data_IF_620170627671
#
_entry.id   IF_620170627671
#
_cell.length_a   1.000
_cell.length_b   1.000
_cell.length_c   1.000
_cell.angle_alpha   90.00
_cell.angle_beta   90.00
_cell.angle_gamma   90.00
#
_symmetry.space_group_name_H-M   'P 1'
#
loop_
_entity.id
_entity.type
_entity.pdbx_description
1 polymer ?
#
# COMPACT_ATOMS: atom_id res chain seq x y z
N UNK A 1 -25.06 30.41 -15.97
CA UNK A 1 -24.11 30.38 -15.19
C UNK A 1 -22.97 29.59 -16.51
N UNK A 2 -22.17 29.91 -16.64
CA UNK A 2 -21.76 29.16 -17.78
C UNK A 2 -20.47 27.81 -16.79
N UNK A 3 -20.64 26.98 -16.90
CA UNK A 3 -19.66 25.91 -16.79
C UNK A 3 -18.51 25.68 -17.34
N UNK A 4 -17.51 26.40 -16.73
CA UNK A 4 -16.35 26.18 -16.66
C UNK A 4 -15.36 24.84 -17.34
N UNK A 5 -14.98 24.58 -18.66
CA UNK A 5 -14.69 23.58 -19.28
C UNK A 5 -13.37 22.72 -17.82
N UNK A 6 -14.08 21.51 -17.91
CA UNK A 6 -13.19 20.56 -17.14
C UNK A 6 -11.98 20.58 -17.91
N UNK A 7 -10.93 20.90 -17.73
CA UNK A 7 -9.31 21.05 -17.81
C UNK A 7 -8.71 19.53 -17.50
N UNK A 8 -8.67 18.84 -18.73
CA UNK A 8 -7.52 17.56 -18.39
C UNK A 8 -6.02 18.56 -18.09
N UNK A 9 -5.62 18.28 -17.40
CA UNK A 9 -3.95 18.46 -17.15
C UNK A 9 -3.15 18.15 -15.94
N UNK A 10 -2.01 18.29 -15.84
CA UNK A 10 -1.24 18.37 -14.25
C UNK A 10 -1.70 19.43 -13.55
N UNK A 11 -2.65 19.03 -12.38
CA UNK A 11 -2.31 20.19 -11.08
C UNK A 11 -1.20 20.94 -11.02
N UNK A 12 -1.04 22.17 -10.54
CA UNK A 12 -0.34 23.03 -9.95
C UNK A 12 0.57 22.54 -8.93
N UNK A 13 0.00 20.88 -8.46
CA UNK A 13 0.92 20.20 -7.44
C UNK A 13 1.41 19.19 -8.07
N UNK A 14 1.46 19.28 -9.34
CA UNK A 14 1.73 17.67 -10.03
C UNK A 14 1.12 16.43 -9.89
N UNK A 15 -0.29 16.61 -9.40
CA UNK A 15 -1.52 15.56 -9.12
C UNK A 15 -1.74 15.58 -10.91
N UNK A 16 -1.99 14.72 -11.35
CA UNK A 16 -3.40 14.22 -12.90
C UNK A 16 -4.30 14.09 -12.09
N UNK A 17 -5.14 15.14 -12.79
CA UNK A 17 -7.15 15.24 -12.61
C UNK A 17 -7.85 14.91 -13.90
N UNK A 18 -8.67 14.35 -13.97
CA UNK A 18 -9.45 13.69 -14.37
C UNK A 18 -11.17 14.22 -14.13
N UNK A 19 -12.02 14.75 -15.02
CA UNK A 19 -13.54 14.15 -14.73
C UNK A 19 -13.90 12.64 -14.88
N UNK A 20 -14.70 11.72 -13.86
CA UNK A 20 -14.95 11.04 -13.88
C UNK A 20 -16.38 10.92 -13.98
N UNK A 21 -17.15 9.88 -13.99
CA UNK A 21 -18.56 8.84 -13.59
C UNK A 21 -17.64 7.68 -12.37
N UNK A 22 -17.80 7.32 -11.41
CA UNK A 22 -17.35 5.93 -11.12
C UNK A 22 -19.06 5.26 -10.31
N UNK A 23 -18.31 3.64 -10.19
CA UNK A 23 -19.26 2.83 -9.47
C UNK A 23 -18.58 2.03 -8.69
N UNK A 24 -18.72 2.09 -7.42
CA UNK A 24 -18.35 1.22 -5.93
C UNK A 24 -18.90 -0.32 -5.93
N UNK A 25 -18.79 -0.69 -5.42
CA UNK A 25 -18.86 -2.29 -4.90
C UNK A 25 -20.64 -2.34 -4.56
N UNK A 26 -21.15 -0.94 -3.91
CA UNK A 26 -22.57 -0.99 -3.24
C UNK A 26 -23.38 -0.75 -5.00
N UNK A 27 -22.82 -0.43 -6.19
CA UNK A 27 -23.38 -0.28 -7.19
C UNK A 27 -24.14 1.13 -7.34
N UNK A 28 -23.88 2.32 -6.51
CA UNK A 28 -24.12 3.58 -6.37
C UNK A 28 -23.01 4.42 -7.46
N UNK A 29 -23.60 5.15 -8.25
CA UNK A 29 -22.70 5.73 -9.36
C UNK A 29 -22.20 7.59 -9.26
N UNK A 30 -21.57 7.62 -9.03
CA UNK A 30 -21.23 9.33 -8.33
C UNK A 30 -20.77 9.95 -9.54
N UNK A 31 -20.37 10.99 -9.59
CA UNK A 31 -19.66 11.92 -10.84
C UNK A 31 -18.81 12.71 -10.32
N UNK A 32 -17.69 12.64 -10.77
CA UNK A 32 -16.35 14.29 -9.95
C UNK A 32 -15.48 13.86 -10.89
N UNK A 33 -14.25 13.58 -9.55
CA UNK A 33 -13.04 14.21 -9.92
C UNK A 33 -12.33 12.73 -9.76
N UNK A 34 -11.80 12.61 -10.25
CA UNK A 34 -10.23 11.30 -10.14
C UNK A 34 -8.90 12.66 -10.01
N UNK A 35 -8.62 12.01 -8.86
CA UNK A 35 -6.84 12.38 -8.49
C UNK A 35 -5.81 11.61 -7.98
N UNK A 36 -5.11 11.10 -9.25
CA UNK A 36 -3.83 10.56 -8.94
C UNK A 36 -2.61 11.62 -8.00
N UNK A 37 -2.32 10.85 -7.38
CA UNK A 37 -1.12 11.63 -6.20
C UNK A 37 -0.30 10.33 -6.15
N UNK A 38 1.06 10.51 -6.84
CA UNK A 38 1.80 9.40 -6.40
C UNK A 38 2.12 8.02 -5.97
N UNK A 39 0.98 8.07 -4.81
CA UNK A 39 1.08 6.53 -3.97
C UNK A 39 -0.71 6.41 -3.94
N UNK A 40 -1.52 6.98 -4.40
CA UNK A 40 -3.04 7.27 -3.74
C UNK A 40 -4.01 7.78 -5.16
N UNK A 41 -4.88 7.11 -5.79
CA UNK A 41 -5.67 7.31 -6.52
C UNK A 41 -7.41 7.51 -5.12
N UNK A 42 -7.48 9.19 -5.66
CA UNK A 42 -8.47 10.08 -4.79
C UNK A 42 -9.59 9.79 -5.60
N UNK A 43 -11.19 9.33 -5.78
CA UNK A 43 -12.16 9.78 -6.23
C UNK A 43 -12.90 10.38 -5.27
N UNK A 44 -13.43 12.04 -6.01
CA UNK A 44 -14.65 13.10 -5.38
C UNK A 44 -15.49 13.44 -6.04
N UNK A 45 -16.38 13.38 -5.68
CA UNK A 45 -18.00 13.98 -6.00
C UNK A 45 -19.15 13.74 -5.69
N UNK A 46 -19.94 13.79 -6.36
CA UNK A 46 -21.47 13.10 -5.13
C UNK A 46 -22.19 12.23 -5.86
N UNK A 47 -23.00 11.27 -5.52
CA UNK A 47 -23.72 10.40 -6.01
C UNK A 47 -24.63 11.18 -7.11
N UNK A 48 -25.50 10.88 -7.97
CA UNK A 48 -25.83 11.11 -9.17
C UNK A 48 -27.44 10.76 -8.68
N UNK A 49 -27.96 10.28 -7.82
CA UNK A 49 -29.08 10.27 -7.35
C UNK A 49 -29.57 10.76 -6.04
N UNK A 50 -28.98 11.15 -5.10
CA UNK A 50 -28.83 11.50 -3.81
C UNK A 50 -28.22 12.83 -3.28
N UNK A 51 -27.13 13.86 -4.65
CA UNK A 51 -26.47 14.53 -4.39
C UNK A 51 -25.68 14.44 -2.97
N UNK A 52 -25.08 13.34 -2.24
CA UNK A 52 -23.99 12.80 -1.38
C UNK A 52 -23.05 13.02 -2.00
N UNK A 53 -22.14 14.10 -0.96
CA UNK A 53 -20.73 13.92 -1.39
C UNK A 53 -20.25 12.83 -0.98
N UNK A 54 -19.58 11.62 -2.12
CA UNK A 54 -18.47 10.45 -2.10
C UNK A 54 -17.34 11.16 -2.25
N UNK A 55 -16.34 10.22 -0.72
CA UNK A 55 -14.91 10.14 -1.55
C UNK A 55 -14.53 8.81 -1.38
N UNK A 56 -13.85 8.32 -2.44
CA UNK A 56 -13.08 7.43 -2.06
C UNK A 56 -11.60 7.08 -2.11
N UNK A 57 -11.03 6.71 -1.63
CA UNK A 57 -9.18 6.29 -1.62
C UNK A 57 -9.49 4.96 -2.01
N UNK A 58 -7.92 5.28 -2.78
CA UNK A 58 -7.59 3.66 -3.15
C UNK A 58 -6.28 3.64 -3.51
N UNK A 59 -5.50 2.73 -2.65
CA UNK A 59 -3.96 3.01 -2.59
C UNK A 59 -3.62 2.40 -3.80
N UNK A 60 -2.64 2.93 -4.75
CA UNK A 60 -1.79 2.05 -6.15
C UNK A 60 -1.61 0.61 -5.27
N UNK A 61 -0.68 0.70 -3.80
CA UNK A 61 -0.30 -0.91 -3.50
C UNK A 61 -1.88 -2.03 -3.57
N UNK A 62 -2.55 -1.56 -3.28
CA UNK A 62 -4.13 -2.46 -2.81
C UNK A 62 -4.57 -3.07 -4.25
N UNK A 63 -3.59 -2.04 -5.64
CA UNK A 63 -4.43 -2.53 -7.16
C UNK A 63 -3.66 -3.58 -7.52
N UNK A 64 -4.26 -5.04 -8.04
CA UNK A 64 -4.46 -6.28 -8.11
C UNK A 64 -4.38 -6.48 -9.80
N UNK A 65 -5.31 -5.38 -10.61
CA UNK A 65 -5.43 -5.48 -11.80
C UNK A 65 -6.50 -4.41 -12.17
N UNK A 66 -5.56 -4.05 -13.37
CA UNK A 66 -6.74 -2.59 -13.99
C UNK A 66 -7.29 -3.55 -14.99
N UNK A 67 -8.07 -3.20 -15.67
CA UNK A 67 -9.16 -3.77 -17.30
C UNK A 67 -9.74 -2.88 -17.58
N UNK A 68 -9.81 -2.80 -19.25
CA UNK A 68 -10.92 -2.01 -19.41
C UNK A 68 -12.53 -2.64 -19.77
N UNK A 69 -13.49 -2.23 -18.97
CA UNK A 69 -14.62 -2.98 -19.35
C UNK A 69 -15.07 -3.31 -20.70
N UNK A 70 -15.08 -4.87 -20.62
CA UNK A 70 -15.76 -5.37 -22.10
C UNK A 70 -17.50 -5.58 -21.82
N UNK A 71 -18.16 -5.81 -20.86
CA UNK A 71 -19.50 -5.89 -21.13
C UNK A 71 -20.24 -4.66 -20.68
N UNK A 72 -21.71 -5.05 -20.47
CA UNK A 72 -22.43 -3.65 -20.13
C UNK A 72 -22.82 -3.19 -18.87
N UNK A 73 -22.30 -4.58 -18.05
CA UNK A 73 -21.87 -4.52 -16.44
C UNK A 73 -21.16 -3.15 -16.42
N UNK A 74 -19.90 -3.55 -17.31
CA UNK A 74 -18.58 -2.68 -16.90
C UNK A 74 -18.96 -1.12 -17.11
N UNK A 75 -19.78 -0.62 -18.10
CA UNK A 75 -19.96 0.68 -18.37
C UNK A 75 -20.47 1.06 -17.07
N UNK A 76 -20.29 2.87 -17.10
CA UNK A 76 -20.80 3.79 -16.00
C UNK A 76 -21.63 4.73 -16.85
N UNK A 77 -22.34 5.11 -16.60
CA UNK A 77 -23.50 6.12 -17.31
C UNK A 77 -23.62 5.99 -18.52
N UNK A 78 -23.30 4.80 -18.97
CA UNK A 78 -22.69 4.27 -20.26
C UNK A 78 -21.86 4.02 -21.43
N UNK A 79 -20.68 5.27 -20.75
CA UNK A 79 -19.64 5.39 -20.84
C UNK A 79 -18.85 4.08 -20.52
N UNK A 80 -17.60 3.63 -21.90
CA UNK A 80 -16.82 2.82 -21.54
C UNK A 80 -15.78 3.14 -20.10
N UNK A 81 -15.41 2.21 -19.40
CA UNK A 81 -14.74 2.34 -17.78
C UNK A 81 -13.67 1.74 -17.97
N UNK A 82 -12.66 1.75 -17.13
CA UNK A 82 -11.42 1.34 -16.30
C UNK A 82 -11.93 0.51 -14.89
N UNK A 83 -11.79 -0.89 -14.93
CA UNK A 83 -12.40 -1.50 -13.86
C UNK A 83 -10.74 -1.67 -13.15
N UNK A 84 -10.80 -1.03 -12.03
CA UNK A 84 -9.54 -0.96 -10.75
C UNK A 84 -9.95 -1.92 -9.51
N UNK A 85 -9.80 -3.42 -10.01
CA UNK A 85 -9.50 -4.79 -9.17
C UNK A 85 -8.68 -4.25 -7.99
N UNK A 86 -9.55 -4.73 -6.28
CA UNK A 86 -8.27 -4.33 -5.25
C UNK A 86 -8.17 -5.58 -4.55
N UNK A 87 -7.12 -5.46 -3.89
CA UNK A 87 -7.00 -7.12 -3.29
C UNK A 87 -8.12 -7.29 -2.31
N UNK A 88 -8.82 -6.44 -1.46
CA UNK A 88 -9.75 -6.73 -0.93
C UNK A 88 -11.00 -7.54 -1.33
N UNK A 89 -10.90 -7.29 -2.92
CA UNK A 89 -11.56 -8.16 -3.69
C UNK A 89 -13.08 -7.30 -4.40
N UNK A 90 -13.21 -5.88 -3.80
CA UNK A 90 -13.59 -4.75 -4.34
C UNK A 90 -12.96 -4.44 -5.67
N UNK A 91 -13.81 -4.06 -6.66
CA UNK A 91 -14.07 -3.68 -7.89
C UNK A 91 -14.54 -1.94 -7.82
N UNK A 92 -13.86 -1.37 -8.43
CA UNK A 92 -13.98 0.33 -9.14
C UNK A 92 -14.00 0.23 -10.20
N UNK A 93 -15.50 0.70 -11.15
CA UNK A 93 -15.46 0.96 -12.54
C UNK A 93 -15.47 2.26 -12.30
N UNK A 94 -14.17 3.01 -13.22
CA UNK A 94 -14.49 4.11 -13.11
C UNK A 94 -14.33 4.58 -14.79
N UNK A 95 -15.61 5.54 -15.20
CA UNK A 95 -15.69 5.94 -16.62
C UNK A 95 -15.14 7.64 -16.76
N UNK A 96 -13.99 7.67 -17.58
CA UNK A 96 -13.61 9.43 -18.11
C UNK A 96 -14.85 9.77 -18.75
N UNK A 97 -15.02 11.10 -18.04
CA UNK A 97 -16.11 11.82 -18.73
C UNK A 97 -15.42 13.06 -20.09
N UNK A 98 -14.92 12.60 -20.97
CA UNK A 98 -14.08 13.24 -21.79
C UNK A 98 -13.78 13.02 -23.21
N UNK A 99 -12.44 13.27 -23.86
CA UNK A 99 -12.74 12.86 -25.04
C UNK A 99 -12.58 10.83 -25.64
N UNK A 100 -13.19 10.73 -26.59
CA UNK A 100 -13.07 9.01 -27.34
C UNK A 100 -11.49 8.54 -27.07
N UNK A 101 -11.34 7.61 -26.37
CA UNK A 101 -9.67 7.57 -25.82
C UNK A 101 -9.29 7.52 -24.38
N UNK A 102 -9.95 8.67 -23.76
CA UNK A 102 -9.41 8.65 -22.44
C UNK A 102 -9.86 7.35 -21.60
N UNK A 103 -10.35 6.41 -21.82
CA UNK A 103 -10.27 5.26 -21.34
C UNK A 103 -8.96 4.50 -21.33
N UNK A 104 -8.58 4.95 -22.12
CA UNK A 104 -7.35 3.58 -22.52
C UNK A 104 -6.21 4.58 -22.39
N UNK A 105 -5.80 5.83 -21.49
CA UNK A 105 -5.21 6.63 -21.63
C UNK A 105 -4.78 6.56 -19.99
N UNK A 106 -6.16 6.48 -19.06
CA UNK A 106 -6.40 6.23 -17.76
C UNK A 106 -6.17 5.08 -16.98
N UNK A 107 -6.06 3.90 -18.39
CA UNK A 107 -6.07 2.09 -18.39
C UNK A 107 -4.34 2.26 -17.64
N UNK A 108 -3.97 2.49 -18.76
CA UNK A 108 -2.41 2.76 -18.71
C UNK A 108 -1.96 3.61 -17.92
N UNK A 109 -1.96 4.30 -17.32
CA UNK A 109 -1.41 5.23 -16.07
C UNK A 109 -1.49 4.65 -15.13
N UNK A 110 -3.31 4.05 -14.64
CA UNK A 110 -3.48 3.20 -13.01
C UNK A 110 -2.34 2.54 -13.60
N UNK A 111 -2.09 1.69 -14.25
CA UNK A 111 -1.82 0.27 -14.54
C UNK A 111 0.03 0.67 -14.08
N UNK A 112 0.52 1.77 -14.88
CA UNK A 112 2.13 2.04 -14.70
C UNK A 112 2.28 2.14 -13.20
N UNK A 113 1.32 3.07 -12.88
CA UNK A 113 1.57 4.04 -11.45
C UNK A 113 0.75 2.76 -10.27
N UNK A 114 0.19 1.55 -10.27
CA UNK A 114 -0.04 0.55 -9.59
C UNK A 114 1.42 -0.27 -9.84
N UNK A 115 1.89 -0.57 -11.20
CA UNK A 115 3.55 -1.43 -11.55
C UNK A 115 4.09 -0.47 -10.65
N UNK A 116 4.91 0.33 -10.86
CA UNK A 116 5.83 1.44 -10.21
C UNK A 116 5.22 1.36 -8.59
N UNK A 117 4.50 1.30 -8.37
CA UNK A 117 3.94 1.49 -6.43
C UNK A 117 4.28 -0.30 -6.17
N UNK A 118 3.90 -1.25 -6.66
CA UNK A 118 3.81 -2.96 -5.90
C UNK A 118 5.54 -3.03 -6.32
N UNK A 119 6.37 -2.44 -7.65
CA UNK A 119 7.81 -2.23 -7.63
C UNK A 119 8.58 -1.38 -6.42
N UNK A 120 8.07 -0.23 -6.13
CA UNK A 120 8.40 0.14 -4.55
C UNK A 120 7.38 -0.43 -3.88
N UNK A 121 7.84 -2.06 -3.38
CA UNK A 121 7.77 -3.05 -2.19
C UNK A 121 8.26 -1.84 -0.93
N UNK A 122 8.02 -1.62 -0.08
CA UNK A 122 8.31 -0.64 1.13
C UNK A 122 9.29 -1.47 1.44
N UNK A 123 10.23 -0.84 1.24
CA UNK A 123 12.26 -1.00 1.67
C UNK A 123 12.05 -2.16 2.83
N UNK A 124 12.21 -3.38 2.97
CA UNK A 124 12.45 -4.26 4.49
C UNK A 124 12.72 -3.25 5.36
N UNK A 125 12.27 -3.40 6.82
CA UNK A 125 12.43 -2.83 7.77
C UNK A 125 13.53 -3.87 8.46
N UNK A 126 14.85 -3.51 8.59
CA UNK A 126 15.35 -4.11 9.25
C UNK A 126 15.96 -3.48 10.52
N UNK A 127 15.71 -4.48 11.28
CA UNK A 127 16.41 -4.28 13.07
C UNK A 127 17.73 -5.37 13.47
N UNK A 128 18.88 -4.69 14.04
CA UNK A 128 19.66 -5.28 13.82
C UNK A 128 20.17 -5.39 15.54
N UNK A 129 20.26 -6.54 16.48
CA UNK A 129 20.63 -7.02 17.82
C UNK A 129 21.55 -7.32 17.91
N UNK A 130 23.08 -6.36 17.81
CA UNK A 130 24.18 -6.70 18.11
C UNK A 130 24.40 -7.79 19.79
N UNK A 131 25.04 -9.15 19.52
CA UNK A 131 25.03 -10.21 20.59
C UNK A 131 26.59 -9.92 21.31
N UNK A 132 26.13 -10.02 22.76
CA UNK A 132 27.69 -10.55 23.30
C UNK A 132 28.57 -11.71 23.14
N UNK A 133 29.51 -12.11 22.78
CA UNK A 133 30.28 -13.26 22.93
C UNK A 133 29.77 -14.78 23.29
N UNK A 134 29.28 -15.61 22.84
CA UNK A 134 28.82 -16.82 23.39
C UNK A 134 27.54 -16.41 23.66
N UNK A 135 26.69 -15.52 23.42
CA UNK A 135 25.42 -15.92 24.14
C UNK A 135 24.09 -16.27 23.01
N UNK A 136 25.16 -16.41 21.82
CA UNK A 136 24.17 -17.09 20.55
C UNK A 136 22.94 -17.86 20.63
N UNK A 137 23.67 -18.93 21.21
CA UNK A 137 22.51 -20.17 21.59
C UNK A 137 21.30 -19.77 22.74
N UNK A 138 22.00 -19.03 23.62
CA UNK A 138 20.83 -18.02 24.21
C UNK A 138 19.66 -17.41 23.47
N UNK A 139 20.26 -16.54 22.86
CA UNK A 139 19.58 -15.91 21.68
C UNK A 139 18.65 -16.50 20.61
N UNK A 140 19.05 -17.93 20.51
CA UNK A 140 18.27 -19.10 19.22
C UNK A 140 16.53 -19.00 20.45
N UNK A 141 17.78 -19.27 21.98
CA UNK A 141 16.07 -19.86 22.52
C UNK A 141 15.30 -18.71 22.46
N UNK A 142 15.49 -17.71 23.11
CA UNK A 142 14.52 -17.03 22.88
C UNK A 142 13.49 -16.67 22.13
N UNK A 143 14.32 -17.06 20.53
CA UNK A 143 13.76 -16.88 19.37
C UNK A 143 12.64 -17.50 18.88
N UNK A 144 13.33 -18.51 19.84
CA UNK A 144 12.33 -20.01 19.49
C UNK A 144 11.30 -19.80 20.13
N UNK A 145 10.79 -19.06 21.19
CA UNK A 145 9.53 -19.17 22.14
C UNK A 145 8.40 -18.15 21.39
N UNK A 146 9.17 -17.82 20.46
CA UNK A 146 8.22 -16.94 19.20
C UNK A 146 8.54 -15.21 19.46
N UNK A 147 7.55 -14.43 19.00
CA UNK A 147 7.33 -12.88 19.12
C UNK A 147 6.57 -12.59 20.65
N UNK A 148 6.86 -11.67 21.01
CA UNK A 148 5.91 -11.35 22.24
C UNK A 148 4.59 -10.55 21.92
N UNK A 149 4.17 -10.51 20.61
CA UNK A 149 3.21 -10.18 20.23
C UNK A 149 2.52 -11.37 18.87
N UNK A 150 0.90 -11.04 18.74
CA UNK A 150 0.57 -11.48 17.53
C UNK A 150 1.00 -10.86 16.15
N UNK A 151 1.35 -11.58 15.56
CA UNK A 151 1.65 -11.22 14.02
C UNK A 151 0.20 -10.61 13.42
N UNK A 152 -0.99 -10.86 13.62
CA UNK A 152 -2.15 -11.03 12.70
C UNK A 152 -2.33 -9.42 13.67
N UNK A 153 -2.13 -8.81 14.46
CA UNK A 153 -2.06 -7.34 15.25
C UNK A 153 -1.06 -6.25 14.50
N UNK A 154 -0.19 -7.01 13.75
CA UNK A 154 0.90 -5.88 13.06
C UNK A 154 0.24 -6.24 11.73
N UNK A 155 1.25 -4.75 10.78
CA UNK A 155 0.83 -4.26 9.37
C UNK A 155 1.75 -4.98 8.67
N UNK A 156 2.63 -6.22 8.95
CA UNK A 156 3.58 -6.84 7.98
C UNK A 156 3.33 -8.18 7.32
N UNK A 157 3.54 -8.34 5.71
CA UNK A 157 3.60 -9.41 5.38
C UNK A 157 4.16 -9.93 5.76
N UNK A 158 5.32 -9.64 6.04
CA UNK A 158 6.33 -10.93 6.54
C UNK A 158 7.43 -10.89 7.66
N UNK A 159 7.52 -11.45 8.34
CA UNK A 159 8.70 -11.45 9.44
C UNK A 159 9.07 -12.83 9.43
N UNK A 160 10.93 -12.37 9.50
CA UNK A 160 11.52 -13.69 9.28
C UNK A 160 12.92 -12.72 10.87
N UNK A 161 13.46 -13.86 11.23
CA UNK A 161 14.35 -13.71 12.29
C UNK A 161 16.05 -14.30 12.15
N UNK A 162 16.93 -13.60 12.01
CA UNK A 162 18.34 -14.65 11.50
C UNK A 162 18.97 -14.22 12.69
N UNK A 163 19.73 -15.22 13.38
CA UNK A 163 20.78 -15.49 14.68
C UNK A 163 21.85 -15.89 14.24
N UNK A 164 22.80 -14.62 14.05
CA UNK A 164 24.69 -15.06 13.83
C UNK A 164 25.30 -15.77 15.62
N UNK A 165 26.58 -15.69 15.11
CA UNK A 165 27.20 -15.57 16.68
C UNK A 165 26.74 -14.08 16.85
N UNK A 166 27.21 -13.13 16.47
CA UNK A 166 27.64 -11.47 16.59
C UNK A 166 26.31 -10.70 16.72
N UNK A 167 24.73 -11.72 16.31
CA UNK A 167 23.72 -10.35 16.25
C UNK A 167 22.54 -11.17 15.64
N UNK A 168 21.59 -10.45 16.06
CA UNK A 168 19.78 -10.97 15.96
C UNK A 168 19.57 -10.16 14.90
N UNK A 169 19.08 -10.64 13.58
CA UNK A 169 18.38 -9.79 12.47
C UNK A 169 16.88 -9.69 12.61
N UNK A 170 16.57 -8.95 12.63
CA UNK A 170 14.95 -9.01 12.77
C UNK A 170 14.63 -8.41 11.19
N UNK A 171 13.46 -9.38 10.26
CA UNK A 171 13.17 -8.27 8.73
C UNK A 171 12.07 -8.12 9.04
N UNK A 172 11.43 -7.28 8.76
CA UNK A 172 9.91 -6.69 8.50
C UNK A 172 9.57 -6.43 7.27
N UNK A 173 8.43 -7.13 6.47
CA UNK A 173 8.07 -6.63 5.50
C UNK A 173 7.08 -6.43 5.43
N UNK A 174 6.74 -5.47 4.87
CA UNK A 174 4.95 -4.40 4.39
C UNK A 174 4.94 -2.78 3.98
N UNK A 175 3.54 -3.05 3.91
CA UNK A 175 3.39 -1.71 3.02
C UNK A 175 3.83 -0.61 3.96
N UNK A 176 3.79 -0.87 5.40
CA UNK A 176 4.02 -0.01 6.48
C UNK A 176 5.12 -0.62 7.64
N UNK A 177 5.60 -1.60 7.49
CA UNK A 177 6.49 -1.72 8.00
C UNK A 177 7.61 -0.87 8.90
N UNK A 178 7.70 -0.05 8.77
CA UNK A 178 8.42 1.04 9.36
C UNK A 178 7.38 1.45 10.62
N UNK A 179 6.65 2.12 10.09
CA UNK A 179 5.45 2.66 11.16
C UNK A 179 4.55 0.86 12.04
N UNK A 180 5.00 -0.04 11.89
CA UNK A 180 4.30 -1.09 12.29
C UNK A 180 5.75 -1.12 13.41
N UNK A 181 6.49 -1.16 12.91
CA UNK A 181 8.02 -1.77 13.82
C UNK A 181 7.95 -0.24 14.69
N UNK A 182 7.89 0.55 14.06
CA UNK A 182 8.16 2.10 15.46
C UNK A 182 6.81 1.30 16.53
N UNK A 183 5.76 1.23 15.60
CA UNK A 183 4.49 1.05 17.11
C UNK A 183 4.93 0.10 17.99
N UNK A 184 5.13 -1.19 17.29
CA UNK A 184 5.98 -2.32 18.32
C UNK A 184 6.70 -2.06 19.11
N UNK A 185 8.20 -1.00 18.87
CA UNK A 185 8.93 -1.33 20.07
C UNK A 185 8.31 -0.13 21.08
N UNK A 186 7.00 0.56 20.95
CA UNK A 186 6.47 1.04 21.71
C UNK A 186 5.79 0.45 22.98
N UNK A 187 5.24 -1.13 22.31
CA UNK A 187 4.25 -1.79 23.17
C UNK A 187 4.90 -2.16 24.30
N UNK A 188 4.03 -2.40 25.62
CA UNK A 188 4.48 -2.82 27.00
C UNK A 188 5.15 -4.11 26.57
N UNK A 189 4.58 -4.81 26.13
CA UNK A 189 4.79 -6.42 25.54
C UNK A 189 6.18 -6.34 25.25
N UNK A 190 6.89 -5.84 24.27
CA UNK A 190 8.01 -5.98 23.97
C UNK A 190 9.13 -5.07 24.70
N UNK A 191 8.12 -4.26 25.41
CA UNK A 191 9.04 -3.46 26.27
C UNK A 191 9.38 -4.31 27.63
N UNK A 192 8.94 -5.48 28.07
CA UNK A 192 9.15 -6.09 28.88
C UNK A 192 9.77 -7.59 28.23
N UNK A 193 9.87 -7.77 27.10
CA UNK A 193 10.64 -9.05 26.35
C UNK A 193 11.99 -8.03 26.13
N UNK A 194 12.28 -6.94 26.40
CA UNK A 194 13.51 -6.63 25.80
C UNK A 194 14.41 -6.70 27.17
N UNK A 195 13.75 -6.61 28.05
CA UNK A 195 14.49 -6.76 29.28
C UNK A 195 15.04 -8.40 29.34
N UNK A 196 14.50 -9.13 28.98
CA UNK A 196 15.48 -11.24 28.79
C UNK A 196 16.24 -10.63 27.88
N UNK A 197 16.22 -9.74 26.80
CA UNK A 197 17.23 -10.05 25.84
C UNK A 197 18.60 -8.90 26.23
N UNK A 198 18.69 -8.29 27.73
CA UNK A 198 19.78 -7.50 28.12
C UNK A 198 20.62 -8.78 28.12
N UNK A 199 20.51 -9.96 28.69
CA UNK A 199 21.89 -10.63 28.87
C UNK A 199 22.22 -11.42 27.58
N UNK A 200 21.72 -11.12 26.63
CA UNK A 200 22.31 -11.60 25.09
C UNK A 200 22.76 -10.24 24.54
N UNK A 201 22.33 -9.03 24.95
CA UNK A 201 22.65 -7.72 24.09
C UNK A 201 24.06 -7.41 24.07
N UNK A 202 24.93 -6.81 23.41
CA UNK A 202 25.78 -6.23 23.08
C UNK A 202 25.75 -4.64 22.92
N UNK A 203 23.92 -4.00 22.86
CA UNK A 203 24.64 -2.72 22.68
C UNK A 203 22.58 -2.69 22.29
N UNK A 204 22.36 -2.00 22.12
CA UNK A 204 21.20 -1.36 21.31
C UNK A 204 21.08 -1.53 20.17
N UNK A 205 19.35 -2.17 19.47
CA UNK A 205 19.02 -2.38 18.44
C UNK A 205 19.05 -1.08 17.61
N UNK A 206 19.66 -1.37 15.83
CA UNK A 206 19.82 -0.65 15.29
C UNK A 206 18.89 -0.89 13.81
N UNK A 207 18.42 0.02 13.33
CA UNK A 207 17.28 0.00 12.08
C UNK A 207 18.11 -0.02 10.84
N UNK A 208 18.58 -0.90 10.19
CA UNK A 208 19.02 -1.35 8.95
C UNK A 208 17.98 -0.25 8.02
N UNK A 209 18.84 0.23 6.79
CA UNK A 209 18.35 0.85 5.75
C UNK A 209 18.89 0.16 4.52
N UNK A 210 17.98 -0.21 3.46
CA UNK A 210 18.44 -1.12 2.69
C UNK A 210 18.87 0.06 1.49
N UNK A 211 19.96 -0.37 1.08
CA UNK A 211 20.59 0.52 0.51
C UNK A 211 20.85 0.23 -1.20
N UNK A 212 20.81 -1.45 -1.18
CA UNK A 212 20.89 -2.16 -2.55
C UNK A 212 19.64 -3.28 -2.48
N UNK A 213 18.58 -3.17 -3.30
CA UNK A 213 17.96 -4.40 -3.84
C UNK A 213 17.45 -4.82 -5.55
N UNK A 214 17.57 -6.12 -5.31
CA UNK A 214 17.38 -6.52 -6.46
C UNK A 214 16.72 -7.91 -6.50
N UNK A 215 15.57 -7.71 -7.45
CA UNK A 215 14.49 -8.77 -7.77
C UNK A 215 14.61 -9.53 -9.29
N UNK A 216 14.97 -10.14 -9.78
CA UNK A 216 13.92 -11.33 -10.56
C UNK A 216 13.04 -10.58 -10.94
N UNK A 217 12.77 -10.15 -12.57
CA UNK A 217 11.40 -10.00 -12.93
C UNK A 217 10.28 -11.98 -13.30
N UNK A 218 9.24 -11.96 -13.03
CA UNK A 218 8.65 -13.18 -13.34
C UNK A 218 8.44 -13.27 -14.12
N UNK A 219 8.99 -14.30 -14.99
CA UNK A 219 8.26 -14.59 -16.32
C UNK A 219 6.81 -14.31 -17.13
#
# INVERSE_FOLDING_TARGET
MASEPLHFGPGEDGSLRYAVAWRGDDGAVAVGNLVLDGSELVLRGSQHAYGSVERVHVLLADLVGVRIGRTDDDRVLGERSVVIALRSGAEIAVAPLGEAGAVFELADLVAELGARTATRRSAPVVVVLPLQPGTATRARELVAEGPPFDLSDVDVDRHEVFVTEHEVVFLFEGRRAREAVERLLRRPSVLREAVRWRECAAGRPRLGVETYGWQRAEP
#
